data_IF_310258013408
#
_entry.id   IF_310258013408
#
_cell.length_a   1.000
_cell.length_b   1.000
_cell.length_c   1.000
_cell.angle_alpha   90.00
_cell.angle_beta   90.00
_cell.angle_gamma   90.00
#
_symmetry.space_group_name_H-M   'P 1'
#
loop_
_entity.id
_entity.type
_entity.pdbx_description
1 polymer ?
#
# COMPACT_ATOMS: atom_id res chain seq x y z
N UNK A 1 8.94 -4.37 13.38
CA UNK A 1 10.09 -4.43 12.54
C UNK A 1 9.72 -2.90 11.96
N UNK A 2 9.80 -2.13 10.97
CA UNK A 2 9.32 -0.90 10.05
C UNK A 2 9.41 -1.10 9.05
N UNK A 3 8.06 -1.40 8.47
CA UNK A 3 7.33 -2.06 7.19
C UNK A 3 7.79 -0.23 6.45
N UNK A 4 8.51 -0.28 5.06
CA UNK A 4 8.22 0.99 4.36
C UNK A 4 7.54 0.87 3.20
N UNK A 5 6.50 1.30 3.04
CA UNK A 5 5.27 2.08 1.87
C UNK A 5 5.73 3.16 1.21
N UNK A 6 5.65 2.93 -0.35
CA UNK A 6 6.30 4.33 -1.33
C UNK A 6 4.82 4.25 -1.73
N UNK A 7 3.93 5.59 -1.30
CA UNK A 7 2.85 5.34 -2.31
C UNK A 7 3.13 6.39 -3.91
N UNK A 8 2.77 6.13 -4.85
CA UNK A 8 3.14 7.59 -5.96
C UNK A 8 1.58 6.95 -7.05
N UNK A 9 1.84 8.42 -7.68
CA UNK A 9 0.34 8.74 -8.01
C UNK A 9 1.03 8.65 -9.20
N UNK A 10 0.28 8.31 -10.30
CA UNK A 10 0.16 8.09 -12.02
C UNK A 10 -0.88 8.67 -12.91
N UNK A 11 -0.84 9.75 -12.69
CA UNK A 11 -2.05 10.52 -13.34
C UNK A 11 -2.50 10.47 -14.85
N UNK A 12 -1.75 9.18 -15.29
CA UNK A 12 -2.23 8.80 -16.67
C UNK A 12 -3.19 7.62 -16.22
N UNK A 13 -3.61 7.37 -15.04
CA UNK A 13 -4.38 6.11 -14.65
C UNK A 13 -5.94 6.87 -13.98
N UNK A 14 -5.73 8.11 -14.10
CA UNK A 14 -6.93 9.22 -13.58
C UNK A 14 -8.25 8.72 -14.26
N UNK A 15 -9.09 9.15 -14.17
CA UNK A 15 -10.21 8.35 -14.50
C UNK A 15 -11.01 7.63 -14.96
N UNK A 16 -10.31 6.50 -15.55
CA UNK A 16 -10.79 5.17 -15.76
C UNK A 16 -10.56 3.77 -14.92
N UNK A 17 -9.48 4.37 -13.77
CA UNK A 17 -8.90 3.38 -12.88
C UNK A 17 -8.18 3.77 -11.77
N UNK A 18 -7.58 3.29 -11.37
CA UNK A 18 -6.90 3.44 -9.54
C UNK A 18 -5.61 4.60 -9.80
N UNK A 19 -5.70 5.81 -9.87
CA UNK A 19 -4.37 6.07 -9.94
C UNK A 19 -3.50 6.44 -8.84
N UNK A 20 -3.45 6.16 -7.51
CA UNK A 20 -2.94 5.95 -6.57
C UNK A 20 -2.32 4.39 -6.70
N UNK A 21 -0.98 3.69 -6.17
CA UNK A 21 -0.25 2.56 -6.52
C UNK A 21 0.50 2.81 -5.03
N UNK A 22 0.28 2.22 -3.77
CA UNK A 22 0.94 1.87 -2.78
C UNK A 22 1.74 0.15 -3.08
N UNK A 23 3.26 0.61 -2.95
CA UNK A 23 4.15 -0.65 -2.80
C UNK A 23 4.81 -0.67 -1.64
N UNK A 24 4.53 -2.00 -0.70
CA UNK A 24 5.58 -2.57 0.13
C UNK A 24 6.92 -2.36 0.18
N UNK A 25 7.77 -2.06 0.06
CA UNK A 25 9.43 -2.33 -0.39
C UNK A 25 9.79 -3.49 0.01
N UNK A 26 9.59 -3.83 1.38
CA UNK A 26 10.07 -5.00 1.78
C UNK A 26 9.39 -6.30 1.19
N UNK A 27 8.34 -6.05 0.09
CA UNK A 27 7.53 -7.18 -0.38
C UNK A 27 7.11 -6.30 -1.32
N UNK A 28 7.96 -6.08 -2.58
CA UNK A 28 7.38 -5.46 -3.64
C UNK A 28 6.64 -6.05 -4.69
N UNK A 29 6.50 -7.55 -4.42
CA UNK A 29 5.26 -8.34 -5.39
C UNK A 29 3.82 -7.61 -4.54
N UNK A 30 3.58 -6.97 -3.14
CA UNK A 30 2.87 -6.65 -2.82
C UNK A 30 2.36 -5.07 -3.10
N UNK A 31 1.13 -5.28 -4.30
CA UNK A 31 0.96 -3.81 -4.51
C UNK A 31 -0.62 -3.61 -4.08
N UNK A 32 -0.79 -2.37 -3.45
CA UNK A 32 -1.80 -2.21 -3.67
C UNK A 32 -2.60 -0.77 -4.51
N UNK A 33 -3.98 -0.87 -4.53
CA UNK A 33 -4.49 0.01 -6.04
C UNK A 33 -5.83 1.47 -4.91
N UNK A 34 -5.96 2.18 -4.96
CA UNK A 34 -6.74 2.88 -5.24
C UNK A 34 -7.03 4.32 -5.98
N UNK A 35 -8.33 5.45 -5.36
CA UNK A 35 -8.35 6.43 -5.83
C UNK A 35 -7.75 7.62 -4.97
N UNK A 36 -7.49 7.23 -3.76
CA UNK A 36 -6.62 8.10 -2.74
C UNK A 36 -5.20 7.07 -2.02
N UNK A 37 -4.22 8.01 -1.71
CA UNK A 37 -3.63 7.38 -0.71
C UNK A 37 -3.89 6.19 0.00
N UNK A 38 -4.81 6.83 0.83
CA UNK A 38 -5.12 5.86 2.39
C UNK A 38 -5.63 4.34 1.05
N UNK A 39 -6.89 4.50 0.28
CA UNK A 39 -7.37 3.81 -0.53
C UNK A 39 -5.94 2.40 -0.71
N UNK A 40 -5.19 3.15 -1.26
CA UNK A 40 -3.88 2.33 -2.02
C UNK A 40 -3.09 1.13 -1.01
N UNK A 41 -3.10 2.59 -0.09
CA UNK A 41 -1.55 2.06 1.20
C UNK A 41 -3.05 0.77 1.84
N UNK A 42 -4.70 1.19 2.42
CA UNK A 42 -4.94 0.31 2.83
C UNK A 42 -5.01 -1.25 2.16
N UNK A 43 -5.47 -1.20 0.43
CA UNK A 43 -5.48 -1.99 -0.23
C UNK A 43 -3.66 -2.75 0.00
N UNK A 44 -3.00 -2.55 -0.25
CA UNK A 44 -1.09 -3.32 0.07
C UNK A 44 -1.33 -3.92 1.48
N UNK A 45 -1.63 -3.19 2.83
CA UNK A 45 -1.26 -3.77 3.84
C UNK A 45 -2.76 -5.06 3.73
N UNK A 46 -4.11 -5.04 3.27
CA UNK A 46 -4.55 -6.13 3.41
C UNK A 46 -4.07 -7.19 2.73
N UNK A 47 -3.23 -7.06 1.50
CA UNK A 47 -2.52 -8.36 1.02
C UNK A 47 -1.85 -8.72 1.94
N UNK A 48 -0.09 -7.84 2.52
CA UNK A 48 0.05 -8.21 3.60
C UNK A 48 -0.02 -8.72 4.77
N UNK A 49 -1.50 -8.23 5.16
CA UNK A 49 -1.94 -9.30 6.10
C UNK A 49 -2.41 -10.80 5.98
N UNK A 50 -2.81 -10.79 4.42
CA UNK A 50 -2.99 -12.47 4.04
C UNK A 50 -2.25 -13.04 3.84
N UNK A 51 -0.58 -12.05 3.74
CA UNK A 51 0.64 -13.25 2.90
C UNK A 51 1.17 -13.29 4.78
N UNK A 52 1.14 -12.80 5.31
CA UNK A 52 2.17 -13.03 6.66
C UNK A 52 0.77 -13.76 7.98
N UNK A 53 0.04 -13.68 7.53
CA UNK A 53 -1.52 -14.34 8.33
C UNK A 53 -1.07 -13.68 9.37
N UNK A 54 -1.50 -12.38 9.83
CA UNK A 54 -0.97 -11.23 10.77
C UNK A 54 -2.26 -10.58 10.73
N UNK A 55 -2.72 -9.80 11.78
CA UNK A 55 -3.77 -8.94 11.80
C UNK A 55 -3.10 -8.08 11.40
N UNK A 56 -4.00 -7.12 10.71
CA UNK A 56 -3.62 -5.27 10.19
C UNK A 56 -3.54 -4.47 11.24
N UNK A 57 -3.90 -4.24 12.51
CA UNK A 57 -3.62 -3.79 13.56
C UNK A 57 -2.22 -3.74 13.64
N UNK A 58 -1.52 -5.27 14.05
CA UNK A 58 -0.02 -5.03 14.00
C UNK A 58 0.33 -4.71 12.90
N UNK A 59 0.20 -4.85 11.84
CA UNK A 59 0.79 -4.44 10.75
C UNK A 59 1.05 -3.04 11.07
N UNK A 60 -0.17 -2.08 11.29
CA UNK A 60 -0.46 -0.88 10.72
C UNK A 60 0.90 -0.07 12.15
N UNK A 61 0.75 -0.48 13.14
CA UNK A 61 2.08 0.49 13.94
C UNK A 61 3.33 -0.32 14.16
N UNK A 62 3.97 -0.82 12.69
CA UNK A 62 5.21 -0.93 12.30
C UNK A 62 5.20 -0.32 11.17
N UNK A 63 4.25 0.53 10.37
CA UNK A 63 4.28 0.45 9.37
C UNK A 63 4.82 2.62 9.22
N UNK A 64 5.40 2.38 8.26
CA UNK A 64 6.40 4.37 8.02
C UNK A 64 6.09 4.55 6.39
N UNK A 65 5.20 5.13 5.72
CA UNK A 65 4.74 5.56 5.02
C UNK A 65 5.30 7.15 3.92
N UNK A 66 5.89 6.54 2.89
CA UNK A 66 6.63 8.00 2.30
C UNK A 66 5.51 8.29 0.59
N UNK A 67 5.47 9.28 1.07
CA UNK A 67 4.17 9.96 -0.22
C UNK A 67 5.73 10.31 -1.12
N UNK A 68 5.49 10.18 -2.31
CA UNK A 68 6.39 10.40 -3.34
C UNK A 68 5.23 11.52 -4.46
#
# INVERSE_FOLDING_TARGET
>A
MKLKVLVEYHPELEGEHEPYVARILDYPELQGYGFTPEEALQDALAFLEEHLGRPLKVIREEVQVDVA
#
